data_IF_680533641716
#
_entry.id   IF_680533641716
#
_cell.length_a   1.000
_cell.length_b   1.000
_cell.length_c   1.000
_cell.angle_alpha   90.00
_cell.angle_beta   90.00
_cell.angle_gamma   90.00
#
_symmetry.space_group_name_H-M   'P 1'
#
loop_
_entity.id
_entity.type
_entity.pdbx_description
1 polymer ?
#
# COMPACT_ATOMS: atom_id res chain seq x y z
N UNK A 1 -6.46 7.35 -7.76
CA UNK A 1 -5.00 7.50 -8.07
C UNK A 1 -4.53 6.44 -8.48
N UNK A 2 -3.90 6.10 -9.85
CA UNK A 2 -3.89 4.73 -10.65
C UNK A 2 -2.34 4.54 -10.65
N UNK A 3 -1.65 3.75 -9.60
CA UNK A 3 -0.52 3.42 -10.02
C UNK A 3 0.09 2.52 -10.99
N UNK A 4 -0.95 2.37 -11.76
CA UNK A 4 -1.23 0.81 -12.24
C UNK A 4 -0.72 0.72 -13.96
N UNK A 5 0.60 0.76 -14.15
CA UNK A 5 0.32 0.28 -15.47
C UNK A 5 1.29 -1.09 -15.93
N UNK A 6 0.73 -2.27 -15.34
CA UNK A 6 1.21 -3.08 -15.58
C UNK A 6 0.27 -4.60 -16.57
N UNK A 7 1.33 -5.65 -17.38
CA UNK A 7 1.05 -6.37 -18.31
C UNK A 7 0.87 -7.85 -17.79
N UNK A 8 -0.56 -9.08 -17.96
CA UNK A 8 0.47 -9.52 -17.38
C UNK A 8 1.10 -10.90 -18.92
N UNK A 9 1.01 -9.68 -19.80
CA UNK A 9 1.92 -10.39 -21.19
C UNK A 9 3.20 -10.26 -20.66
N UNK A 10 3.93 -11.38 -21.09
CA UNK A 10 5.59 -11.33 -20.83
C UNK A 10 6.34 -10.01 -21.93
N UNK A 11 7.00 -9.54 -21.53
CA UNK A 11 7.85 -8.50 -22.46
C UNK A 11 9.01 -8.84 -22.71
N UNK A 12 9.98 -9.07 -23.87
CA UNK A 12 11.30 -9.17 -23.53
C UNK A 12 12.11 -8.07 -22.91
N UNK A 13 13.34 -8.35 -22.31
CA UNK A 13 13.97 -9.21 -22.52
C UNK A 13 13.24 -10.57 -21.13
N UNK A 14 13.07 -11.81 -21.36
CA UNK A 14 12.47 -12.98 -20.60
C UNK A 14 13.33 -12.73 -19.45
N UNK A 15 13.31 -12.99 -18.30
CA UNK A 15 14.10 -13.02 -16.94
C UNK A 15 15.13 -14.64 -17.07
N UNK A 16 16.21 -14.07 -17.16
CA UNK A 16 17.77 -15.16 -17.49
C UNK A 16 17.93 -15.23 -15.97
N UNK A 17 17.62 -14.29 -14.82
CA UNK A 17 18.42 -14.83 -13.85
C UNK A 17 16.88 -14.17 -12.43
N UNK A 18 17.33 -15.00 -11.70
CA UNK A 18 16.98 -15.11 -10.23
C UNK A 18 16.60 -13.26 -9.92
N UNK A 19 17.68 -12.68 -9.70
CA UNK A 19 18.11 -11.61 -8.80
C UNK A 19 18.45 -10.48 -9.89
N UNK A 20 17.25 -10.44 -10.84
CA UNK A 20 17.45 -9.07 -12.22
C UNK A 20 18.02 -8.11 -11.71
N UNK A 21 17.81 -7.54 -10.15
CA UNK A 21 18.42 -6.19 -9.37
C UNK A 21 19.56 -6.49 -9.32
N UNK A 22 20.63 -5.20 -9.32
CA UNK A 22 21.62 -5.88 -8.90
C UNK A 22 22.76 -4.82 -8.39
N UNK A 23 21.64 -3.57 -8.51
CA UNK A 23 22.81 -2.38 -7.76
C UNK A 23 21.31 -2.24 -6.86
N UNK A 24 21.13 -1.46 -5.56
CA UNK A 24 21.14 -0.43 -4.33
C UNK A 24 20.73 0.49 -4.94
N UNK A 25 19.36 0.64 -5.25
CA UNK A 25 18.82 2.20 -6.40
C UNK A 25 19.54 3.35 -4.99
N UNK A 26 19.73 3.36 -4.10
CA UNK A 26 20.09 4.62 -2.88
C UNK A 26 21.06 3.64 -1.98
N UNK A 27 21.93 4.80 -1.37
CA UNK A 27 23.21 4.19 -0.20
C UNK A 27 22.11 3.66 0.86
N UNK A 28 22.21 2.82 1.16
CA UNK A 28 21.64 2.37 2.58
C UNK A 28 21.87 3.18 3.94
N UNK A 29 22.67 3.87 3.91
CA UNK A 29 23.12 5.30 5.50
C UNK A 29 22.45 6.22 5.18
N UNK A 30 21.31 6.38 3.62
CA UNK A 30 20.79 7.33 3.67
C UNK A 30 19.34 7.55 4.13
N UNK A 31 19.18 5.87 4.82
CA UNK A 31 17.69 5.33 4.96
C UNK A 31 17.51 5.76 6.43
N UNK A 32 16.96 6.03 7.01
CA UNK A 32 16.17 5.45 8.35
C UNK A 32 15.35 4.69 8.62
N UNK A 33 14.71 4.20 8.17
CA UNK A 33 13.43 3.30 8.31
C UNK A 33 12.67 2.52 7.23
N UNK A 34 12.53 1.29 7.38
CA UNK A 34 11.80 0.98 5.73
C UNK A 34 10.71 0.10 6.39
N UNK A 35 9.84 0.53 5.99
CA UNK A 35 8.25 -0.57 5.74
C UNK A 35 8.00 -1.83 5.63
N UNK A 36 7.31 -2.62 5.74
CA UNK A 36 7.39 -4.35 5.76
C UNK A 36 5.90 -3.81 4.26
N UNK A 37 6.01 -4.71 3.58
CA UNK A 37 4.95 -5.11 2.91
C UNK A 37 3.46 -5.60 3.81
N UNK A 38 2.39 -4.89 3.13
CA UNK A 38 1.22 -4.79 4.21
C UNK A 38 1.02 -3.89 5.15
N UNK A 39 1.74 -3.04 5.14
CA UNK A 39 1.73 -1.79 5.83
C UNK A 39 0.23 -0.99 5.83
N UNK A 40 -0.55 -0.20 6.37
CA UNK A 40 -1.88 0.46 6.05
C UNK A 40 -0.99 2.10 5.45
N UNK A 41 -2.14 1.98 4.03
CA UNK A 41 -1.58 3.11 3.72
C UNK A 41 -1.84 4.62 4.53
N UNK A 42 -1.14 5.71 4.72
CA UNK A 42 -1.51 6.61 5.64
C UNK A 42 -2.36 7.22 4.12
N UNK A 43 -3.46 8.05 5.00
CA UNK A 43 -4.85 8.74 4.53
C UNK A 43 -5.75 8.05 4.45
N UNK A 44 -6.07 6.97 3.27
CA UNK A 44 -7.46 6.01 3.97
C UNK A 44 -7.17 5.37 5.05
N UNK A 45 -5.89 4.56 5.01
CA UNK A 45 -5.47 3.14 6.42
C UNK A 45 -6.54 2.15 6.25
N UNK A 46 -7.32 2.00 4.86
CA UNK A 46 -8.23 1.04 4.33
C UNK A 46 -7.27 -0.70 4.25
N UNK A 47 -6.33 -0.17 3.26
CA UNK A 47 -5.81 -1.05 2.52
C UNK A 47 -4.05 -2.11 2.81
N UNK A 48 -3.97 -3.07 2.60
CA UNK A 48 -2.37 -2.82 3.05
C UNK A 48 -1.60 -2.73 1.66
N UNK A 49 -0.73 -2.15 1.66
CA UNK A 49 0.30 -1.53 0.51
C UNK A 49 1.00 -2.39 0.00
N UNK A 50 1.16 -2.49 -1.78
CA UNK A 50 2.30 -3.37 -2.14
C UNK A 50 3.66 -3.00 -2.90
N UNK A 51 4.07 -1.97 -1.73
CA UNK A 51 5.36 -1.48 -1.69
C UNK A 51 5.96 -1.07 -0.37
N UNK A 52 7.36 -1.19 -0.77
CA UNK A 52 7.84 -0.19 0.55
C UNK A 52 8.10 0.73 0.38
N UNK A 53 7.88 2.10 1.87
CA UNK A 53 8.59 3.22 1.95
C UNK A 53 9.54 3.23 3.00
N UNK A 54 10.07 4.25 1.80
CA UNK A 54 12.15 4.22 2.65
C UNK A 54 12.26 5.74 2.70
N UNK A 55 11.73 5.59 4.37
CA UNK A 55 12.12 6.81 4.88
C UNK A 55 13.26 7.03 5.28
N UNK A 56 13.32 8.13 5.22
CA UNK A 56 14.99 9.16 4.96
C UNK A 56 14.72 10.26 6.55
N UNK A 57 15.98 10.61 6.94
CA UNK A 57 16.19 11.82 8.41
C UNK A 57 14.75 12.46 8.04
N UNK A 58 14.17 12.51 9.41
CA UNK A 58 13.16 13.73 9.39
C UNK A 58 13.74 15.38 9.05
N UNK A 59 13.05 16.53 8.56
CA UNK A 59 13.79 17.25 8.71
C UNK A 59 12.32 18.50 9.01
N UNK A 60 11.19 17.97 9.61
CA UNK A 60 9.92 18.78 9.66
C UNK A 60 10.77 19.63 11.57
N UNK A 61 10.74 20.67 11.25
CA UNK A 61 11.17 21.98 12.64
C UNK A 61 12.57 22.20 12.36
N UNK A 62 13.32 22.34 11.20
CA UNK A 62 14.52 21.74 10.84
C UNK A 62 15.13 23.06 10.07
N UNK A 63 13.78 24.20 9.78
CA UNK A 63 13.77 25.56 8.59
C UNK A 63 15.01 24.82 7.55
N UNK A 64 14.81 23.42 6.82
CA UNK A 64 15.55 23.03 6.22
C UNK A 64 14.48 23.21 4.33
N UNK A 65 15.17 23.96 3.34
CA UNK A 65 14.52 24.24 2.69
C UNK A 65 15.13 23.51 1.10
N UNK A 66 14.28 23.49 0.34
CA UNK A 66 15.11 23.29 -1.39
C UNK A 66 15.31 24.53 -1.60
N UNK A 67 16.00 23.97 -2.98
CA UNK A 67 16.13 25.44 -4.04
C UNK A 67 15.74 26.69 -4.00
N UNK A 68 14.13 26.08 -4.05
CA UNK A 68 13.01 27.27 -4.34
C UNK A 68 12.58 28.20 -2.69
N UNK A 69 13.31 27.69 -2.14
CA UNK A 69 12.79 28.24 -0.61
C UNK A 69 11.71 27.81 0.33
N UNK A 70 11.60 26.20 -0.44
CA UNK A 70 9.81 25.71 -0.08
C UNK A 70 10.65 24.70 0.95
N UNK A 71 9.96 24.32 2.57
CA UNK A 71 10.14 23.75 3.48
C UNK A 71 10.82 22.14 3.21
N UNK A 72 11.19 21.50 3.56
CA UNK A 72 11.32 19.91 3.68
C UNK A 72 10.83 19.08 4.60
N UNK A 73 10.22 18.43 4.00
CA UNK A 73 9.70 17.14 5.07
C UNK A 73 10.59 16.06 5.77
N UNK A 74 12.06 15.48 4.37
CA UNK A 74 12.56 14.86 4.51
C UNK A 74 13.85 15.07 3.74
N UNK A 75 14.84 14.67 4.73
CA UNK A 75 16.29 14.32 3.84
C UNK A 75 15.98 13.56 2.02
N UNK A 76 16.99 14.30 1.28
CA UNK A 76 16.75 13.70 -0.45
C UNK A 76 17.43 13.27 -0.64
N UNK A 77 17.45 12.02 -1.20
CA UNK A 77 18.63 11.16 -1.68
C UNK A 77 18.99 11.19 -2.92
N UNK A 78 19.99 11.68 -2.98
CA UNK A 78 20.47 12.17 -4.23
C UNK A 78 21.69 11.53 -4.72
N UNK A 79 22.13 10.77 -6.26
CA UNK A 79 20.92 10.60 -6.86
C UNK A 79 20.52 9.05 -6.53
N UNK A 80 19.02 8.94 -6.65
CA UNK A 80 18.11 7.80 -7.02
C UNK A 80 18.67 7.27 -8.50
N UNK A 81 19.40 5.79 -8.30
CA UNK A 81 19.58 5.29 -9.63
C UNK A 81 18.81 3.94 -9.98
N UNK A 82 19.03 3.70 -11.17
CA UNK A 82 18.11 2.36 -11.58
C UNK A 82 19.34 1.08 -11.38
N UNK A 83 18.56 0.30 -10.92
CA UNK A 83 18.90 -1.10 -9.86
C UNK A 83 19.50 -2.51 -11.04
N UNK A 84 18.89 -2.20 -12.25
CA UNK A 84 19.72 -2.84 -13.40
C UNK A 84 19.40 -2.28 -14.89
N UNK A 85 19.64 -2.92 -15.71
CA UNK A 85 18.87 -2.32 -17.32
C UNK A 85 17.64 -2.51 -17.09
N UNK A 86 16.44 -1.19 -17.45
CA UNK A 86 15.41 -1.68 -17.42
C UNK A 86 14.88 -0.58 -18.25
N UNK A 87 13.59 -0.82 -18.74
CA UNK A 87 12.28 -0.07 -19.26
C UNK A 87 11.68 0.58 -18.88
N UNK A 88 11.54 1.76 -18.77
CA UNK A 88 10.30 3.04 -18.12
C UNK A 88 9.48 2.59 -19.61
N UNK A 89 8.30 2.21 -18.55
CA UNK A 89 6.86 2.04 -19.69
C UNK A 89 5.92 2.95 -19.45
N UNK A 90 5.97 3.45 -18.05
CA UNK A 90 4.84 4.66 -17.48
C UNK A 90 5.74 5.61 -16.84
N UNK A 91 5.28 7.15 -16.87
CA UNK A 91 5.44 7.52 -15.59
C UNK A 91 4.12 8.60 -15.42
N UNK A 92 3.47 8.97 -14.00
CA UNK A 92 3.63 9.92 -13.85
C UNK A 92 3.53 11.08 -12.79
N UNK A 93 3.08 11.94 -13.49
CA UNK A 93 3.30 13.65 -13.06
C UNK A 93 2.01 13.76 -11.88
N UNK A 94 2.58 14.37 -10.56
CA UNK A 94 1.59 14.77 -9.46
C UNK A 94 2.05 15.91 -9.25
N UNK A 95 1.13 16.94 -9.52
CA UNK A 95 1.29 18.03 -9.39
C UNK A 95 0.25 18.79 -7.76
N UNK A 96 1.21 19.26 -6.66
CA UNK A 96 0.58 19.67 -5.60
C UNK A 96 0.42 21.10 -5.47
N UNK A 97 -0.91 21.58 -5.30
CA UNK A 97 -0.80 22.73 -5.37
C UNK A 97 -0.90 23.27 -4.07
N UNK A 98 -0.89 22.83 -2.82
CA UNK A 98 -1.17 23.52 -1.63
C UNK A 98 -0.36 22.75 -0.37
N UNK A 99 0.29 22.71 0.41
CA UNK A 99 0.60 21.81 1.62
C UNK A 99 -0.34 21.86 2.11
N UNK A 100 -1.05 20.66 2.82
CA UNK A 100 -2.13 20.56 3.08
C UNK A 100 -1.72 20.27 5.45
N UNK A 101 -0.14 20.16 5.61
CA UNK A 101 0.20 20.45 6.96
C UNK A 101 0.51 21.87 7.32
N UNK A 102 1.18 22.93 6.22
CA UNK A 102 1.50 24.16 7.05
C UNK A 102 0.55 25.15 6.32
N UNK A 103 -0.51 24.62 5.60
CA UNK A 103 -1.31 25.80 4.73
C UNK A 103 -0.56 27.03 3.91
N UNK A 104 0.64 26.66 3.75
CA UNK A 104 1.51 26.94 2.54
C UNK A 104 1.30 26.54 1.17
N UNK A 105 0.32 27.94 -0.11
CA UNK A 105 0.51 28.02 -1.05
C UNK A 105 1.71 27.56 -1.93
N UNK A 106 2.70 26.47 -2.02
CA UNK A 106 3.60 26.27 -3.01
C UNK A 106 2.70 25.19 -4.13
N UNK A 107 3.39 25.57 -5.25
CA UNK A 107 3.25 23.93 -6.06
C UNK A 107 4.73 23.47 -5.89
N UNK A 108 4.11 21.84 -5.65
CA UNK A 108 5.41 21.08 -6.13
C UNK A 108 5.39 20.02 -6.50
N UNK A 109 6.15 19.09 -7.54
CA UNK A 109 6.07 18.14 -8.46
C UNK A 109 6.93 16.82 -8.42
N UNK A 110 6.15 15.97 -7.87
CA UNK A 110 6.54 14.58 -8.12
C UNK A 110 6.26 13.55 -9.02
N UNK A 111 7.25 12.57 -9.42
CA UNK A 111 7.29 11.86 -10.21
C UNK A 111 7.10 10.05 -9.23
N UNK A 112 6.31 9.44 -10.33
CA UNK A 112 6.42 8.12 -10.14
C UNK A 112 6.31 7.22 -11.43
N UNK A 113 7.79 6.63 -11.39
CA UNK A 113 8.43 6.29 -12.36
C UNK A 113 8.07 4.52 -12.36
N UNK A 114 7.27 3.60 -13.67
CA UNK A 114 7.19 2.19 -13.72
C UNK A 114 7.64 1.76 -14.73
N UNK A 115 8.67 0.85 -14.09
CA UNK A 115 9.90 0.01 -15.10
C UNK A 115 9.74 -1.12 -15.51
N UNK A 116 9.80 -1.62 -16.60
CA UNK A 116 10.04 -3.29 -16.85
C UNK A 116 11.60 -3.62 -16.71
N UNK A 117 11.44 -4.90 -16.01
CA UNK A 117 12.63 -5.65 -15.68
C UNK A 117 12.75 -6.36 -16.74
N UNK A 118 12.01 -7.53 -16.31
CA UNK A 118 12.34 -8.91 -17.57
C UNK A 118 11.18 -9.80 -17.62
N UNK A 119 10.48 -10.17 -18.81
CA UNK A 119 9.34 -10.91 -18.89
C UNK A 119 7.96 -10.54 -18.46
N UNK A 120 7.31 -10.52 -16.98
CA UNK A 120 6.27 -10.01 -16.46
C UNK A 120 6.62 -9.53 -15.36
N UNK A 121 7.55 -9.25 -14.73
CA UNK A 121 8.07 -8.19 -13.60
C UNK A 121 7.97 -6.86 -13.75
N UNK A 122 7.87 -5.63 -13.26
CA UNK A 122 8.19 -4.34 -13.02
C UNK A 122 8.34 -3.48 -11.40
N UNK A 123 8.93 -2.95 -11.68
CA UNK A 123 9.05 -1.72 -10.47
C UNK A 123 8.36 -0.72 -10.68
N UNK A 124 8.58 0.12 -9.53
CA UNK A 124 8.09 1.23 -9.27
C UNK A 124 8.93 1.98 -8.49
N UNK A 125 9.47 3.37 -8.70
CA UNK A 125 9.89 4.70 -7.86
C UNK A 125 9.15 5.45 -7.82
N UNK A 126 8.61 5.62 -6.61
CA UNK A 126 7.70 6.70 -6.26
C UNK A 126 8.12 8.22 -5.26
N UNK A 127 7.53 9.73 -5.21
CA UNK A 127 7.93 10.50 -4.42
C UNK A 127 9.37 10.66 -5.25
N UNK A 128 9.26 10.88 -6.10
CA UNK A 128 11.06 11.49 -6.98
C UNK A 128 10.98 12.77 -7.61
N UNK A 129 11.83 13.60 -7.36
CA UNK A 129 12.07 14.92 -8.46
C UNK A 129 13.11 15.07 -8.76
N UNK A 130 12.66 15.97 -9.94
CA UNK A 130 14.24 16.02 -10.46
C UNK A 130 14.91 14.83 -11.75
N UNK A 131 13.58 14.56 -12.49
CA UNK A 131 13.90 12.91 -13.25
C UNK A 131 14.31 13.95 -14.56
N UNK A 132 15.40 13.13 -15.36
CA UNK A 132 15.41 13.32 -16.80
C UNK A 132 15.10 14.06 -17.63
N UNK A 133 15.19 15.29 -18.09
CA UNK A 133 14.36 15.79 -18.71
C UNK A 133 14.13 15.07 -20.10
N UNK A 134 15.09 14.71 -20.37
CA UNK A 134 14.93 13.55 -21.90
C UNK A 134 13.63 12.29 -21.31
N UNK A 135 13.59 11.77 -20.57
CA UNK A 135 12.63 11.16 -19.88
C UNK A 135 10.69 12.10 -19.63
N UNK A 136 11.07 13.23 -19.44
CA UNK A 136 9.87 14.28 -19.17
C UNK A 136 9.51 14.53 -21.39
N UNK A 137 10.85 14.83 -21.90
CA UNK A 137 10.39 14.76 -22.96
C UNK A 137 9.57 13.73 -24.04
N UNK A 138 9.93 12.23 -23.84
CA UNK A 138 9.40 11.19 -24.21
C UNK A 138 7.99 10.97 -23.64
N UNK A 139 7.25 11.68 -22.80
CA UNK A 139 5.74 11.99 -22.51
C UNK A 139 5.15 12.12 -23.81
N UNK A 140 5.72 13.48 -24.47
CA UNK A 140 5.49 13.77 -25.14
C UNK A 140 5.70 12.98 -26.75
N UNK A 141 6.52 11.55 -26.78
CA UNK A 141 6.36 11.28 -28.36
C UNK A 141 5.16 10.45 -28.32
N UNK A 142 5.27 10.14 -29.96
CA UNK A 142 3.95 10.05 -30.59
C UNK A 142 3.81 8.78 -30.05
N UNK A 143 2.26 8.11 -29.84
CA UNK A 143 1.83 6.85 -29.12
C UNK A 143 2.08 7.15 -27.68
N UNK A 144 2.39 7.99 -27.26
CA UNK A 144 2.30 7.81 -25.43
C UNK A 144 1.01 8.16 -25.85
N UNK A 145 0.51 7.10 -24.22
CA UNK A 145 -0.76 7.89 -24.32
C UNK A 145 -1.09 8.75 -22.73
N UNK A 146 -1.61 9.98 -22.51
CA UNK A 146 -2.06 10.69 -21.59
C UNK A 146 -3.57 10.69 -20.78
N UNK A 147 -3.47 10.30 -19.39
CA UNK A 147 -4.81 10.47 -18.78
C UNK A 147 -4.41 11.32 -17.62
N UNK A 148 -4.98 12.31 -17.61
CA UNK A 148 -5.38 13.37 -16.55
C UNK A 148 -6.30 13.32 -15.62
N UNK A 149 -6.36 13.17 -14.29
CA UNK A 149 -7.41 12.99 -13.41
C UNK A 149 -7.19 13.94 -11.78
N UNK A 150 -7.97 14.24 -10.94
CA UNK A 150 -7.52 14.56 -10.08
C UNK A 150 -7.11 13.84 -8.93
N UNK A 151 -5.81 13.92 -7.83
CA UNK A 151 -5.19 12.72 -7.37
C UNK A 151 -5.69 12.97 -5.69
N UNK A 152 -4.90 12.38 -5.11
CA UNK A 152 -5.37 12.87 -3.73
C UNK A 152 -4.59 13.88 -3.52
N UNK A 153 -4.98 14.30 -2.46
CA UNK A 153 -4.50 15.61 -1.34
C UNK A 153 -4.61 16.98 -2.36
N UNK A 154 -5.50 16.87 -3.45
CA UNK A 154 -5.84 17.64 -4.65
C UNK A 154 -5.14 17.82 -5.59
N UNK A 155 -3.88 17.30 -5.59
CA UNK A 155 -3.01 16.96 -6.76
C UNK A 155 -3.57 16.76 -7.73
N UNK A 156 -2.89 17.07 -9.11
CA UNK A 156 -3.29 17.16 -10.16
C UNK A 156 -2.51 16.05 -10.93
N UNK A 157 -2.92 14.97 -11.09
CA UNK A 157 -1.98 14.13 -11.88
C UNK A 157 -2.40 13.64 -13.37
N UNK A 158 -1.52 13.57 -13.97
CA UNK A 158 -1.46 13.48 -15.32
C UNK A 158 -0.12 12.11 -15.92
N UNK A 159 -0.95 10.73 -16.09
CA UNK A 159 -0.23 9.61 -16.43
C UNK A 159 -0.20 9.22 -18.06
N UNK A 160 1.05 9.26 -18.28
CA UNK A 160 1.84 8.83 -19.60
C UNK A 160 1.83 7.17 -19.57
N UNK A 161 1.38 7.04 -20.65
CA UNK A 161 1.43 4.92 -20.96
C UNK A 161 2.26 4.83 -22.27
N UNK A 162 2.10 3.85 -22.28
CA UNK A 162 2.98 2.95 -24.14
C UNK A 162 4.54 3.91 -24.11
N UNK A 163 5.17 4.03 -22.75
CA UNK A 163 6.58 4.62 -22.71
C UNK A 163 7.50 3.29 -23.23
N UNK A 164 8.76 3.50 -23.83
CA UNK A 164 9.55 2.87 -24.24
C UNK A 164 10.99 3.54 -24.17
N UNK A 165 11.64 4.04 -23.22
CA UNK A 165 12.88 4.46 -22.79
C UNK A 165 13.82 3.36 -22.19
N UNK A 166 14.86 3.44 -22.60
CA UNK A 166 15.84 2.41 -22.41
C UNK A 166 16.35 3.33 -20.92
N UNK A 167 16.76 2.51 -20.03
CA UNK A 167 17.33 3.02 -18.64
C UNK A 167 18.50 1.68 -18.67
N UNK A 168 20.29 2.37 -18.35
CA UNK A 168 20.88 1.30 -18.01
C UNK A 168 21.07 1.49 -16.50
N UNK A 169 21.75 -0.01 -15.89
CA UNK A 169 22.13 0.26 -14.53
C UNK A 169 22.92 1.19 -14.00
N UNK A 170 22.17 1.84 -12.73
CA UNK A 170 23.37 3.39 -12.38
C UNK A 170 22.91 4.21 -12.39
N UNK A 171 22.42 4.61 -14.10
CA UNK A 171 21.65 5.32 -14.26
C UNK A 171 21.02 5.99 -13.38
N UNK A 172 20.94 7.88 -13.59
CA UNK A 172 20.45 8.70 -12.82
C UNK A 172 18.55 8.29 -13.02
N UNK A 173 17.98 7.98 -12.00
CA UNK A 173 16.26 7.97 -12.05
C UNK A 173 15.91 9.50 -11.84
N UNK A 174 16.65 10.25 -11.02
CA UNK A 174 16.18 11.52 -10.17
C UNK A 174 16.35 11.88 -8.73
N UNK A 175 15.63 12.43 -8.04
CA UNK A 175 15.68 12.59 -6.38
C UNK A 175 15.36 12.08 -5.41
N UNK A 176 14.73 11.80 -4.41
CA UNK A 176 13.24 11.85 -3.50
C UNK A 176 13.76 13.45 -2.97
N UNK A 177 12.04 13.40 -3.56
CA UNK A 177 11.51 14.98 -3.67
C UNK A 177 11.98 15.78 -2.50
N UNK A 178 12.04 14.66 -0.82
CA UNK A 178 11.74 15.48 0.76
C UNK A 178 11.00 16.00 1.08
N UNK A 179 9.22 16.08 0.12
CA UNK A 179 8.07 16.84 0.44
C UNK A 179 7.19 15.34 1.41
N UNK A 180 7.85 13.96 1.08
CA UNK A 180 6.91 13.13 1.82
C UNK A 180 8.05 12.75 3.03
N UNK A 181 7.96 11.49 3.55
CA UNK A 181 8.98 10.95 4.40
C UNK A 181 10.13 10.10 3.63
N UNK A 182 10.18 10.61 2.68
CA UNK A 182 11.31 9.93 1.82
C UNK A 182 10.36 9.70 0.33
N UNK A 183 10.87 8.38 0.10
CA UNK A 183 10.82 7.62 -1.18
C UNK A 183 9.98 6.64 -1.38
N UNK A 184 9.01 5.90 -2.37
CA UNK A 184 8.75 4.36 -2.26
C UNK A 184 9.34 3.57 -2.98
N UNK A 185 9.39 2.00 -2.84
CA UNK A 185 9.79 1.21 -3.70
C UNK A 185 8.80 0.05 -4.39
N UNK A 186 7.87 -0.25 -5.71
CA UNK A 186 7.54 -1.34 -5.32
C UNK A 186 7.65 -1.72 -6.14
N UNK A 187 7.26 -3.55 -6.48
CA UNK A 187 7.67 -4.50 -7.34
C UNK A 187 6.60 -5.51 -7.23
N UNK A 188 5.90 -6.21 -8.90
CA UNK A 188 4.69 -6.80 -9.26
C UNK A 188 5.34 -7.98 -10.09
N UNK A 189 4.64 -9.23 -10.17
CA UNK A 189 4.71 -10.18 -11.05
C UNK A 189 3.42 -10.33 -11.16
N UNK A 190 3.33 -10.00 -12.76
CA UNK A 190 2.12 -10.05 -13.27
C UNK A 190 1.67 -11.23 -14.04
N UNK A 191 2.73 -12.64 -14.08
CA UNK A 191 2.32 -13.96 -14.51
C UNK A 191 1.22 -14.83 -13.22
N UNK A 192 1.06 -14.23 -12.59
CA UNK A 192 0.08 -14.97 -11.44
C UNK A 192 -0.18 -13.81 -10.12
N UNK A 193 -1.74 -13.69 -10.04
CA UNK A 193 -2.23 -12.87 -9.07
C UNK A 193 -1.33 -13.73 -7.34
N UNK A 194 -1.15 -12.84 -6.59
CA UNK A 194 -0.08 -13.38 -5.26
C UNK A 194 -1.39 -14.11 -4.79
N UNK A 195 -1.08 -15.11 -4.04
CA UNK A 195 -2.41 -16.41 -3.34
C UNK A 195 -2.44 -14.81 -2.40
N UNK A 196 -4.06 -14.88 -1.83
CA UNK A 196 -4.19 -14.58 -0.59
C UNK A 196 -4.57 -13.51 -0.32
N UNK A 197 -4.20 -12.45 -1.39
CA UNK A 197 -4.61 -11.30 -1.13
C UNK A 197 -5.34 -10.09 -1.76
N UNK A 198 -5.99 -10.04 -2.74
CA UNK A 198 -6.62 -9.45 -3.12
C UNK A 198 -7.37 -10.06 -4.44
N UNK A 199 -8.90 -9.64 -4.76
CA UNK A 199 -9.46 -10.45 -5.51
C UNK A 199 -9.14 -9.38 -7.28
N UNK A 200 -8.58 -10.78 -7.84
CA UNK A 200 -7.76 -10.28 -9.15
C UNK A 200 -8.51 -10.21 -10.31
N UNK A 201 -9.82 -10.67 -10.54
CA UNK A 201 -11.16 -9.89 -11.12
C UNK A 201 -11.54 -8.21 -10.49
N UNK A 202 -10.71 -8.05 -9.80
CA UNK A 202 -11.14 -7.02 -8.91
C UNK A 202 -10.33 -5.42 -8.77
N UNK A 203 -8.92 -6.07 -8.45
CA UNK A 203 -8.03 -5.13 -7.83
C UNK A 203 -6.84 -5.13 -9.34
N UNK A 204 -6.62 -4.02 -9.25
CA UNK A 204 -5.84 -3.94 -10.63
C UNK A 204 -4.77 -4.67 -10.65
N UNK A 205 -3.80 -4.99 -11.53
CA UNK A 205 -2.25 -5.81 -11.68
C UNK A 205 -2.17 -5.21 -10.60
N UNK A 206 -1.41 -4.23 -10.31
CA UNK A 206 -0.31 -4.38 -8.86
C UNK A 206 -0.75 -4.32 -7.73
N UNK A 207 -2.23 -4.29 -6.81
CA UNK A 207 -2.96 -4.63 -5.80
C UNK A 207 -2.97 -6.60 -5.52
N UNK A 208 -3.29 -7.19 -6.86
CA UNK A 208 -3.22 -8.14 -6.84
C UNK A 208 -1.83 -8.87 -7.28
N UNK A 209 -0.90 -8.60 -7.36
CA UNK A 209 0.30 -8.68 -7.94
C UNK A 209 1.43 -8.81 -7.21
N UNK A 210 1.24 -7.84 -6.09
CA UNK A 210 2.43 -7.53 -5.31
C UNK A 210 3.33 -8.45 -5.04
N UNK A 211 4.73 -7.88 -4.90
CA UNK A 211 5.77 -8.53 -3.95
C UNK A 211 7.08 -7.72 -3.52
N UNK A 212 7.46 -8.85 -3.21
CA UNK A 212 8.80 -7.98 -2.11
C UNK A 212 9.89 -7.60 -2.67
N UNK A 213 10.17 -6.57 -3.51
CA UNK A 213 11.02 -5.97 -4.24
C UNK A 213 12.38 -6.58 -3.98
N UNK A 214 12.75 -6.38 -3.00
CA UNK A 214 14.11 -7.27 -1.94
C UNK A 214 14.42 -8.84 -2.50
N UNK A 215 13.59 -9.61 -2.61
CA UNK A 215 14.08 -10.97 -3.15
C UNK A 215 14.45 -10.24 -4.74
N UNK A 216 14.29 -9.68 -5.64
CA UNK A 216 14.71 -9.62 -6.97
C UNK A 216 16.25 -9.00 -6.64
N UNK A 217 16.78 -8.77 -5.71
CA UNK A 217 17.72 -8.03 -5.23
C UNK A 217 19.04 -9.12 -5.30
N UNK A 218 20.32 -9.03 -5.49
CA UNK A 218 21.14 -10.05 -4.97
C UNK A 218 21.09 -10.43 -3.88
N UNK A 219 21.56 -11.45 -3.24
CA UNK A 219 21.33 -12.17 -1.73
C UNK A 219 22.34 -11.22 -0.87
N UNK A 220 23.65 -10.37 -1.36
CA UNK A 220 24.11 -9.54 -0.45
C UNK A 220 23.25 -8.54 -0.19
N UNK A 221 23.14 -7.87 -1.33
CA UNK A 221 21.97 -6.69 -1.05
C UNK A 221 20.72 -6.80 -0.25
N UNK A 222 20.31 -7.51 -0.43
CA UNK A 222 19.08 -8.17 0.28
C UNK A 222 19.34 -8.14 1.52
N UNK A 223 20.31 -9.05 2.10
CA UNK A 223 20.65 -9.30 3.49
C UNK A 223 21.43 -7.85 4.05
N UNK A 224 22.41 -6.84 3.60
CA UNK A 224 22.08 -5.73 4.03
C UNK A 224 21.29 -4.68 4.15
N UNK A 225 19.96 -4.50 3.48
CA UNK A 225 18.71 -3.71 3.82
C UNK A 225 17.97 -4.37 5.13
N UNK A 226 17.95 -5.95 4.71
CA UNK A 226 17.04 -6.98 6.07
C UNK A 226 18.07 -6.63 6.88
N UNK A 227 19.19 -7.02 7.11
CA UNK A 227 19.72 -6.81 8.93
C UNK A 227 20.14 -5.52 9.09
N UNK A 228 19.87 -4.30 8.47
CA UNK A 228 19.49 -3.10 8.68
C UNK A 228 17.71 -2.59 9.97
N UNK A 229 17.27 -3.19 8.47
CA UNK A 229 15.68 -2.60 9.00
C UNK A 229 14.85 -3.51 9.50
N UNK A 230 14.88 -4.75 9.24
CA UNK A 230 13.58 -5.87 9.37
C UNK A 230 14.57 -6.47 10.43
N UNK A 231 15.92 -6.86 10.83
CA UNK A 231 16.99 -7.71 11.81
C UNK A 231 17.44 -9.16 11.23
N UNK A 232 17.14 -9.94 12.42
CA UNK A 232 17.26 -11.51 11.82
C UNK A 232 15.81 -11.98 11.41
N UNK A 233 15.08 -11.39 10.77
CA UNK A 233 13.71 -11.67 10.49
C UNK A 233 13.90 -11.79 8.69
N UNK A 234 13.53 -13.33 8.27
CA UNK A 234 13.76 -13.16 6.69
C UNK A 234 12.95 -12.90 5.92
N UNK A 235 11.59 -11.95 6.20
CA UNK A 235 10.50 -11.99 5.56
C UNK A 235 10.28 -10.40 5.61
N UNK A 236 10.57 -9.65 4.03
CA UNK A 236 9.90 -8.76 3.99
C UNK A 236 8.22 -8.59 4.08
N UNK A 237 8.14 -9.25 4.83
CA UNK A 237 5.86 -8.49 5.31
C UNK A 237 5.16 -9.69 4.26
N UNK A 238 4.18 -9.33 4.19
CA UNK A 238 3.12 -9.90 2.77
C UNK A 238 1.87 -8.95 3.37
N UNK A 239 1.38 -8.51 1.91
CA UNK A 239 0.09 -7.71 1.67
C UNK A 239 -1.02 -8.57 1.35
N UNK A 240 -0.76 -10.05 1.67
CA UNK A 240 -1.87 -10.98 1.60
C UNK A 240 -2.06 -11.51 2.75
N UNK A 241 -3.54 -10.94 3.27
CA UNK A 241 -4.09 -11.25 4.38
C UNK A 241 -5.35 -11.96 4.80
N UNK A 242 -6.08 -12.35 3.23
CA UNK A 242 -7.31 -13.16 2.92
C UNK A 242 -6.83 -14.45 2.75
N UNK A 243 -7.79 -14.67 4.31
CA UNK A 243 -8.01 -16.07 4.70
C UNK A 243 -9.41 -16.98 4.47
N UNK A 244 -9.86 -17.66 3.62
CA UNK A 244 -11.39 -17.82 3.33
C UNK A 244 -11.77 -18.91 4.34
N UNK A 245 -12.87 -18.44 4.24
CA UNK A 245 -14.34 -18.20 5.24
C UNK A 245 -13.65 -18.17 6.71
N UNK A 246 -13.15 -17.10 6.75
CA UNK A 246 -12.68 -16.47 8.16
C UNK A 246 -13.00 -14.87 7.97
N UNK A 247 -12.61 -13.73 8.55
CA UNK A 247 -12.83 -12.34 8.85
C UNK A 247 -11.59 -11.86 8.55
N UNK A 248 -10.36 -12.65 8.37
CA UNK A 248 -8.65 -11.91 7.66
C UNK A 248 -9.28 -11.65 5.90
N UNK A 249 -8.79 -10.64 6.19
CA UNK A 249 -8.75 -9.87 4.49
C UNK A 249 -9.38 -8.52 4.61
N UNK A 250 -9.35 -8.22 3.59
CA UNK A 250 -9.73 -6.87 2.38
C UNK A 250 -11.34 -7.04 2.02
N UNK A 251 -12.24 -6.52 2.55
CA UNK A 251 -13.51 -6.72 2.10
C UNK A 251 -14.04 -5.00 1.58
N UNK A 252 -14.58 -5.03 0.57
CA UNK A 252 -15.09 -4.20 -0.57
C UNK A 252 -16.40 -4.12 -0.19
N UNK A 253 -17.19 -2.85 -0.07
CA UNK A 253 -18.28 -2.31 0.15
C UNK A 253 -19.29 -2.71 -0.77
N UNK A 254 -20.20 -3.53 -0.53
CA UNK A 254 -21.19 -4.12 -1.28
C UNK A 254 -22.06 -3.04 -2.30
N UNK A 255 -21.75 -3.67 -3.37
CA UNK A 255 -22.24 -3.00 -5.01
C UNK A 255 -21.32 -1.95 -5.64
N UNK A 256 -20.00 -1.99 -4.40
CA UNK A 256 -19.03 -0.54 -5.21
C UNK A 256 -17.79 -1.32 -5.34
N UNK A 257 -17.91 -2.88 -6.31
CA UNK A 257 -16.94 -3.38 -6.79
C UNK A 257 -15.81 -2.59 -8.41
N UNK A 258 -16.96 -2.08 -8.56
CA UNK A 258 -16.36 -0.89 -10.03
C UNK A 258 -15.27 0.16 -9.23
N UNK A 259 -15.31 0.05 -8.13
CA UNK A 259 -14.43 1.31 -7.77
C UNK A 259 -13.37 0.71 -6.27
N UNK A 260 -12.89 -0.36 -6.63
CA UNK A 260 -12.30 -1.80 -6.04
C UNK A 260 -10.72 -0.74 -5.37
N UNK A 261 -10.44 0.58 -6.18
CA UNK A 261 -9.31 1.30 -6.26
C UNK A 261 -9.76 2.90 -5.18
N UNK A 262 -10.51 2.79 -4.68
CA UNK A 262 -11.76 3.56 -3.65
C UNK A 262 -11.19 3.28 -2.45
N UNK A 263 -9.79 3.26 -1.73
CA UNK A 263 -9.73 2.78 -0.61
C UNK A 263 -10.52 2.78 0.50
N UNK A 264 -10.90 3.83 0.49
CA UNK A 264 -11.88 4.90 1.05
C UNK A 264 -13.40 4.17 1.79
N UNK A 265 -14.05 3.60 0.16
CA UNK A 265 -14.82 2.56 0.55
C UNK A 265 -15.00 1.39 1.14
N UNK A 266 -13.51 0.79 1.95
CA UNK A 266 -13.30 -0.35 1.80
C UNK A 266 -12.83 -0.56 3.18
N UNK A 267 -12.76 -1.76 4.18
CA UNK A 267 -12.49 -2.28 5.51
C UNK A 267 -11.45 -3.73 5.15
N UNK A 268 -10.10 -3.73 5.84
CA UNK A 268 -9.50 -4.59 5.79
C UNK A 268 -8.98 -5.02 7.40
N UNK A 269 -9.11 -6.18 7.89
CA UNK A 269 -8.25 -6.98 9.06
C UNK A 269 -7.50 -7.91 8.35
N UNK A 270 -6.21 -7.26 9.11
CA UNK A 270 -5.22 -8.23 9.62
C UNK A 270 -4.25 -8.30 10.59
N UNK A 271 -3.42 -8.39 10.45
CA UNK A 271 -2.45 -8.55 11.75
C UNK A 271 -1.67 -7.42 11.76
N UNK A 272 -0.99 -6.95 12.94
CA UNK A 272 -0.12 -5.18 12.36
C UNK A 272 1.04 -5.72 12.49
N UNK A 273 1.65 -4.78 11.30
CA UNK A 273 2.98 -5.21 10.18
C UNK A 273 3.98 -5.27 11.57
N UNK A 274 3.48 -4.51 12.91
CA UNK A 274 4.99 -4.92 13.69
C UNK A 274 5.38 -6.33 14.46
N UNK A 275 4.51 -7.10 13.74
CA UNK A 275 4.39 -8.45 14.05
C UNK A 275 4.36 -9.04 15.65
N UNK A 276 3.72 -7.91 16.58
CA UNK A 276 3.51 -7.83 18.18
C UNK A 276 2.75 -8.98 18.49
N UNK A 277 1.80 -9.51 17.95
CA UNK A 277 0.63 -10.23 18.33
C UNK A 277 -0.37 -9.55 18.30
N UNK A 278 -0.73 -7.96 17.85
CA UNK A 278 -1.56 -7.24 17.43
C UNK A 278 -2.36 -7.18 16.10
N UNK A 279 -3.46 -7.20 16.19
CA UNK A 279 -4.23 -7.33 15.04
C UNK A 279 -5.17 -5.81 15.07
N UNK A 280 -5.60 -5.86 13.33
CA UNK A 280 -5.88 -4.07 13.51
C UNK A 280 -7.40 -4.44 12.32
N UNK A 281 -8.20 -3.83 12.85
CA UNK A 281 -9.31 -3.29 12.11
C UNK A 281 -8.51 -1.67 11.32
N UNK A 282 -8.47 -1.62 9.93
CA UNK A 282 -8.36 -0.47 8.86
C UNK A 282 -9.62 -0.31 8.12
N UNK A 283 -10.08 0.61 8.75
CA UNK A 283 -11.82 1.54 8.12
C UNK A 283 -11.53 2.61 7.37
N UNK A 284 -11.88 2.79 5.95
CA UNK A 284 -11.83 3.50 5.13
C UNK A 284 -13.22 4.80 5.35
N UNK A 285 -12.77 6.00 5.64
CA UNK A 285 -13.88 7.41 5.72
C UNK A 285 -15.09 7.44 5.12
N UNK A 286 -15.02 6.75 4.23
CA UNK A 286 -16.26 6.39 3.33
C UNK A 286 -17.23 5.54 3.84
N UNK A 287 -16.71 4.16 4.34
CA UNK A 287 -17.06 2.82 4.34
C UNK A 287 -18.54 3.66 4.92
N UNK A 288 -18.77 4.44 5.97
CA UNK A 288 -20.24 4.74 6.62
C UNK A 288 -20.86 3.95 7.71
N UNK A 289 -19.68 3.65 8.41
CA UNK A 289 -20.40 2.36 9.44
C UNK A 289 -20.96 3.37 10.27
N UNK A 290 -22.42 2.61 11.21
CA UNK A 290 -22.70 3.64 12.31
C UNK A 290 -22.24 3.85 13.17
N UNK A 291 -22.29 4.92 14.37
CA UNK A 291 -20.88 4.56 15.34
C UNK A 291 -19.79 3.91 14.99
N UNK A 292 -19.29 3.80 13.79
CA UNK A 292 -17.97 3.41 13.38
C UNK A 292 -17.12 4.17 13.04
N UNK A 293 -16.64 5.17 13.78
CA UNK A 293 -15.80 6.37 12.57
C UNK A 293 -14.48 5.48 11.27
N UNK A 294 -14.00 5.99 10.54
CA UNK A 294 -12.67 5.39 9.58
C UNK A 294 -11.56 5.52 10.51
N UNK A 295 -10.63 4.61 10.31
CA UNK A 295 -9.14 5.27 11.01
C UNK A 295 -8.87 3.66 11.36
N UNK A 296 -8.13 3.68 12.24
CA UNK A 296 -7.01 2.24 12.99
C UNK A 296 -7.82 1.62 14.13
N UNK A 297 -8.51 0.69 14.26
CA UNK A 297 -8.94 0.44 15.47
C UNK A 297 -7.78 -1.39 15.87
N UNK A 298 -6.59 -0.92 16.42
CA UNK A 298 -5.29 -2.04 17.35
C UNK A 298 -6.26 -2.54 18.61
N UNK A 299 -6.21 -4.01 18.31
CA UNK A 299 -6.13 -4.87 19.62
C UNK A 299 -5.53 -5.75 19.89
N UNK A 300 -5.14 -6.94 21.41
CA UNK A 300 -4.01 -7.92 21.35
C UNK A 300 -5.21 -9.22 20.94
N UNK A 301 -4.68 -10.13 20.09
CA UNK A 301 -5.74 -11.17 20.67
C UNK A 301 -5.40 -12.16 21.84
N UNK A 302 -7.14 -12.40 21.68
CA UNK A 302 -6.82 -13.53 23.06
C UNK A 302 -6.80 -14.97 22.61
N UNK A 303 -6.63 -16.04 23.70
CA UNK A 303 -6.17 -17.50 23.20
C UNK A 303 -7.67 -17.75 22.41
N UNK A 304 -8.30 -18.06 23.36
CA UNK A 304 -9.72 -18.54 23.08
C UNK A 304 -11.44 -17.86 23.32
N UNK A 305 -12.28 -18.19 23.04
CA UNK A 305 -13.43 -17.59 22.87
C UNK A 305 -13.40 -16.76 21.63
N UNK A 306 -14.66 -15.60 21.49
CA UNK A 306 -15.10 -14.86 20.42
C UNK A 306 -15.19 -13.71 20.89
N UNK A 307 -14.12 -13.09 21.97
CA UNK A 307 -13.75 -12.02 22.74
C UNK A 307 -12.13 -11.92 21.96
N UNK A 308 -12.10 -10.30 21.03
CA UNK A 308 -10.55 -10.26 20.58
C UNK A 308 -10.22 -11.60 20.17
N UNK A 309 -11.08 -12.68 19.12
CA UNK A 309 -10.58 -13.31 18.57
C UNK A 309 -9.19 -12.74 17.24
N UNK A 310 -8.22 -13.94 16.94
CA UNK A 310 -7.48 -13.89 15.70
C UNK A 310 -9.06 -13.64 14.23
N UNK A 311 -8.30 -12.75 13.49
CA UNK A 311 -9.68 -13.03 12.55
C UNK A 311 -10.01 -14.10 11.82
N UNK A 312 -8.55 -14.50 11.53
CA UNK A 312 -8.43 -16.03 10.65
C UNK A 312 -9.13 -17.23 11.56
N UNK A 313 -9.30 -17.04 12.83
CA UNK A 313 -10.01 -18.30 13.99
C UNK A 313 -11.64 -18.38 13.83
N UNK A 314 -12.31 -16.63 13.04
CA UNK A 314 -13.72 -16.57 13.70
C UNK A 314 -13.96 -17.48 12.48
N UNK A 315 -15.06 -18.33 12.92
CA UNK A 315 -15.81 -19.37 11.87
C UNK A 315 -16.82 -19.25 10.75
N UNK A 316 -17.68 -19.30 9.60
CA UNK A 316 -18.48 -18.59 9.41
C UNK A 316 -19.82 -18.63 10.36
N UNK A 317 -20.70 -17.48 10.23
CA UNK A 317 -21.90 -17.09 11.41
C UNK A 317 -21.97 -16.82 12.90
N UNK A 318 -20.64 -17.23 13.03
CA UNK A 318 -19.86 -16.85 14.82
C UNK A 318 -20.06 -15.57 14.84
N UNK A 319 -20.81 -14.65 15.81
CA UNK A 319 -20.27 -13.32 16.30
C UNK A 319 -19.13 -12.79 16.81
N UNK A 320 -18.00 -12.40 16.37
CA UNK A 320 -16.97 -11.74 17.43
C UNK A 320 -17.24 -10.33 17.77
N UNK A 321 -16.69 -10.02 19.43
CA UNK A 321 -16.66 -9.16 19.56
C UNK A 321 -15.15 -8.07 20.06
N UNK A 322 -14.67 -7.30 19.50
CA UNK A 322 -13.79 -6.97 20.19
C UNK A 322 -13.87 -5.71 20.99
N UNK A 323 -12.79 -5.56 21.55
CA UNK A 323 -12.80 -4.31 22.34
C UNK A 323 -11.32 -3.54 23.00
N UNK A 324 -11.01 -3.15 23.69
CA UNK A 324 -9.63 -2.99 24.39
C UNK A 324 -9.00 -2.30 23.43
N UNK A 325 -9.14 -1.40 22.42
CA UNK A 325 -8.21 -0.87 21.55
C UNK A 325 -7.33 0.07 21.84
N UNK A 326 -6.08 0.08 21.26
CA UNK A 326 -4.81 0.84 21.45
C UNK A 326 -5.00 1.88 21.57
N UNK A 327 -4.93 3.43 21.99
CA UNK A 327 -5.02 4.65 22.14
C UNK A 327 -4.35 5.37 20.86
N UNK A 328 -3.12 4.45 20.54
CA UNK A 328 -1.83 5.49 20.22
C UNK A 328 -2.36 5.23 18.51
N UNK A 329 -3.15 4.76 18.51
CA UNK A 329 -3.86 4.55 16.89
C UNK A 329 -4.98 4.36 16.60
N UNK A 330 -6.43 4.63 17.83
CA UNK A 330 -7.50 5.09 17.84
C UNK A 330 -8.03 6.43 17.53
N UNK A 331 -7.74 6.58 16.29
CA UNK A 331 -8.01 8.29 15.49
C UNK A 331 -9.83 8.68 16.00
N UNK A 332 -10.60 7.54 17.04
CA UNK A 332 -11.72 7.74 17.23
C UNK A 332 -11.82 7.61 18.48
N UNK A 333 -12.26 7.95 19.76
CA UNK A 333 -11.74 7.67 20.88
C UNK A 333 -13.69 7.33 21.48
N UNK A 334 -14.84 7.45 20.54
CA UNK A 334 -16.04 7.05 20.72
C UNK A 334 -16.86 5.90 20.32
N UNK A 335 -15.50 4.81 20.25
CA UNK A 335 -15.83 3.20 19.76
C UNK A 335 -15.07 2.67 20.77
N UNK A 336 -16.18 1.64 21.78
CA UNK A 336 -15.20 0.79 23.01
C UNK A 336 -15.74 -0.66 22.10
N UNK A 337 -16.41 -0.69 21.45
CA UNK A 337 -16.14 -2.26 20.70
C UNK A 337 -16.68 -2.39 19.42
N UNK A 338 -16.42 -3.32 18.80
CA UNK A 338 -17.06 -3.75 17.20
C UNK A 338 -16.88 -5.11 16.95
N UNK A 339 -18.20 -4.99 16.45
CA UNK A 339 -18.84 -6.63 16.26
C UNK A 339 -18.69 -6.97 15.02
N UNK A 340 -17.84 -8.13 14.62
CA UNK A 340 -18.17 -8.86 13.26
C UNK A 340 -18.34 -10.26 13.14
N UNK A 341 -19.04 -10.63 11.80
CA UNK A 341 -18.94 -11.67 11.59
C UNK A 341 -18.78 -11.90 10.35
N UNK A 342 -18.83 -13.09 10.03
CA UNK A 342 -18.38 -13.27 8.30
C UNK A 342 -19.67 -14.75 7.87
N UNK A 343 -20.03 -14.63 6.58
CA UNK A 343 -21.11 -15.07 6.19
C UNK A 343 -20.36 -16.00 4.61
N UNK A 344 -20.02 -17.63 4.94
CA UNK A 344 -19.89 -17.94 3.44
C UNK A 344 -20.83 -18.36 2.39
N UNK A 345 -20.43 -18.60 1.17
CA UNK A 345 -21.07 -18.84 0.04
C UNK A 345 -20.07 -18.21 -1.28
N UNK A 346 -20.55 -18.18 -2.44
CA UNK A 346 -20.38 -18.13 -3.58
C UNK A 346 -19.68 -16.68 -3.86
N UNK A 347 -20.18 -15.70 -3.04
CA UNK A 347 -19.30 -14.34 -2.69
C UNK A 347 -19.29 -14.78 -1.15
N UNK A 348 -18.09 -14.20 -0.27
CA UNK A 348 -18.29 -13.74 1.47
C UNK A 348 -18.80 -13.22 1.35
N UNK A 349 -19.09 -12.69 2.62
CA UNK A 349 -19.52 -11.37 3.22
C UNK A 349 -19.40 -11.06 4.71
N UNK A 350 -18.76 -9.89 4.93
CA UNK A 350 -18.98 -9.57 6.40
C UNK A 350 -19.86 -8.64 6.37
N UNK A 351 -20.05 -8.94 8.27
CA UNK A 351 -21.17 -8.08 8.58
C UNK A 351 -20.26 -6.78 9.89
N UNK A 352 -20.05 -5.91 9.90
CA UNK A 352 -19.32 -5.33 10.64
C UNK A 352 -20.16 -4.24 11.80
N UNK A 353 -20.25 -3.88 12.82
CA UNK A 353 -21.05 -2.97 13.77
C UNK A 353 -20.09 -2.30 15.18
N UNK A 354 -20.11 -0.79 15.13
CA UNK A 354 -19.42 0.05 16.26
C UNK A 354 -20.50 -0.06 17.30
N UNK A 355 -19.83 0.12 18.77
CA UNK A 355 -20.88 0.23 20.18
C UNK A 355 -19.85 1.10 20.44
N UNK A 356 -20.56 2.41 20.87
CA UNK A 356 -19.98 3.44 22.02
C UNK A 356 -20.09 2.88 23.21
N UNK A 357 -20.47 2.00 23.48
CA UNK A 357 -20.94 1.62 25.65
C UNK A 357 -19.73 0.11 25.75
N UNK A 358 -19.74 0.22 26.55
CA UNK A 358 -18.82 -0.76 27.67
C UNK A 358 -17.95 -1.58 26.89
N UNK A 359 -17.54 -2.83 27.60
CA UNK A 359 -16.43 -3.72 26.83
C UNK A 359 -17.30 -5.16 26.42
N UNK A 360 -16.67 -5.84 25.52
CA UNK A 360 -17.24 -7.03 25.29
C UNK A 360 -17.58 -7.98 26.32
N UNK A 361 -18.54 -8.84 26.80
CA UNK A 361 -18.79 -9.54 27.69
C UNK A 361 -18.17 -10.65 27.42
N UNK A 362 -18.72 -11.71 28.34
CA UNK A 362 -18.29 -13.45 27.55
C UNK A 362 -18.97 -14.09 26.50
N UNK A 363 -19.73 -13.17 25.86
CA UNK A 363 -20.51 -13.80 24.64
C UNK A 363 -21.99 -14.66 25.18
N UNK A 364 -22.26 -15.47 24.33
CA UNK A 364 -22.50 -15.43 22.69
C UNK A 364 -22.74 -13.76 22.36
N UNK A 365 -22.49 -13.49 21.20
CA UNK A 365 -22.61 -12.22 20.84
C UNK A 365 -23.71 -12.83 19.87
N UNK A 366 -24.82 -11.05 19.68
CA UNK A 366 -25.66 -11.05 18.34
C UNK A 366 -25.11 -9.97 17.96
N UNK A 367 -25.20 -9.63 16.23
CA UNK A 367 -24.79 -8.75 15.37
C UNK A 367 -25.93 -7.56 15.72
N UNK A 368 -25.62 -6.55 16.13
CA UNK A 368 -25.71 -5.49 16.66
C UNK A 368 -27.07 -4.89 15.41
N UNK A 369 -27.64 -4.36 15.32
CA UNK A 369 -28.81 -3.76 14.60
C UNK A 369 -27.85 -2.38 14.08
N UNK A 370 -28.15 -2.54 12.55
CA UNK A 370 -27.65 -1.05 12.08
C UNK A 370 -25.85 -1.77 11.52
N UNK A 371 -25.73 -3.22 11.70
CA UNK A 371 -24.29 -3.44 10.91
C UNK A 371 -24.40 -3.63 9.13
N UNK A 372 -23.05 -2.84 8.94
CA UNK A 372 -23.26 -3.00 7.31
C UNK A 372 -22.49 -4.10 6.98
N UNK A 373 -22.75 -4.69 5.85
CA UNK A 373 -22.11 -5.61 5.14
C UNK A 373 -21.32 -5.36 4.33
N UNK A 374 -19.54 -5.69 4.15
CA UNK A 374 -18.95 -5.67 3.20
C UNK A 374 -18.51 -7.63 2.46
N UNK A 375 -18.20 -7.14 0.92
CA UNK A 375 -18.03 -8.48 0.30
C UNK A 375 -16.14 -8.77 -0.16
N UNK A 376 -15.82 -9.81 0.07
CA UNK A 376 -14.95 -10.24 -0.75
C UNK A 376 -15.07 -12.04 -1.89
N UNK A 377 -14.19 -11.68 -2.73
CA UNK A 377 -14.34 -12.26 -3.62
C UNK A 377 -15.62 -13.25 -4.42
N UNK A 378 -15.95 -13.37 -5.12
CA UNK A 378 -16.58 -14.48 -6.20
C UNK A 378 -15.42 -15.58 -6.19
N UNK A 379 -15.82 -16.93 -5.72
CA UNK A 379 -15.35 -18.09 -5.95
C UNK A 379 -15.81 -18.07 -7.27
N UNK A 380 -15.06 -17.72 -8.37
CA UNK A 380 -15.24 -18.20 -9.65
C UNK A 380 -14.74 -19.98 -9.69
N UNK A 381 -15.48 -21.20 -9.09
CA UNK A 381 -15.27 -22.34 -9.49
C UNK A 381 -15.19 -22.35 -11.51
N UNK A 382 -14.15 -22.67 -11.87
CA UNK A 382 -14.41 -22.44 -13.47
C UNK A 382 -12.44 -22.49 -13.44
#
# INVERSE_FOLDING_TARGET
MNWDYTTALPREPKCTDNYPLKLSPAPIDTTVSLNRLGYSQPGSHAMPVPHHNISTRDLRGTNSKDENGYLLVSERVNPIVSPADLTIVAMARNVYGRNMTTKEVYEYEEWMIAMHVCGTKYIVFNHIDDVPATWVAATKASGVREECNQGQDNARVCMYYTMNVSVKQGARVGRASGRSAGWDIGAWDTSKPTPGVFDPAKYTGRWATGTCVWEWFTPEIKTQWFQKFIGDKTSCGTHGHDVLNSLSGVWLAVGQRARASSEDLHIALFPSFKNDGTFRFSIGYSSNIPSLGGGIYEFTAESNGLRNPKFASVAPEQVACFDSFNSDYTRSTSVTRIFASMSAGSTEKIQIAGDSSGLCGQGPYSMPAGAMTFERRTTTTG
#
